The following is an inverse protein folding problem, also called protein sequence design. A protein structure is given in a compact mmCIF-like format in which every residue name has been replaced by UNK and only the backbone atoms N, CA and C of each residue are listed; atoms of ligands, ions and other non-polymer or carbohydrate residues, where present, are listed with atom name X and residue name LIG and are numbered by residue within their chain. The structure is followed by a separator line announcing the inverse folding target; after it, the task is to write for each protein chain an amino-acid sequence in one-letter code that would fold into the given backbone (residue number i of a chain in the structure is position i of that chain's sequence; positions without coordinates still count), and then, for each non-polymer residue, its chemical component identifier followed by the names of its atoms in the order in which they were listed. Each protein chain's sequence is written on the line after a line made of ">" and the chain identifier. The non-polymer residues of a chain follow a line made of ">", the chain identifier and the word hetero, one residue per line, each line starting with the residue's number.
data_IF_374914357570
#
_entry.id   IF_374914357570
#
_cell.length_a   1.000
_cell.length_b   1.000
_cell.length_c   1.000
_cell.angle_alpha   90.00
_cell.angle_beta   90.00
_cell.angle_gamma   90.00
#
_symmetry.space_group_name_H-M   'P 1'
#
loop_
_entity.id
_entity.type
_entity.pdbx_description
1 polymer ?
#
# COMPACT_ATOMS: atom_id res chain seq x y z
N UNK A 1 -13.08 14.21 10.80
CA UNK A 1 -12.59 12.97 11.42
C UNK A 1 -13.79 12.00 11.74
N UNK A 2 -14.23 10.97 11.26
CA UNK A 2 -14.54 9.66 11.97
C UNK A 2 -14.00 9.45 13.14
N UNK A 3 -15.02 9.03 14.08
CA UNK A 3 -14.53 9.13 15.65
C UNK A 3 -13.60 7.48 15.43
N UNK A 4 -14.17 6.70 14.36
CA UNK A 4 -13.38 5.27 14.01
C UNK A 4 -12.09 5.28 13.81
N UNK A 5 -11.43 6.39 12.97
CA UNK A 5 -10.52 6.82 12.19
C UNK A 5 -9.39 7.53 13.34
N UNK A 6 -10.33 8.00 14.46
CA UNK A 6 -9.29 8.88 15.24
C UNK A 6 -8.10 7.94 16.22
N UNK A 7 -9.00 6.89 16.40
CA UNK A 7 -9.28 5.94 17.71
C UNK A 7 -8.20 4.85 16.78
N UNK A 8 -8.50 4.58 15.87
CA UNK A 8 -7.13 3.89 15.08
C UNK A 8 -5.97 4.39 14.84
N UNK A 9 -5.65 5.34 14.60
CA UNK A 9 -4.73 6.42 14.69
C UNK A 9 -3.95 6.51 16.02
N UNK A 10 -4.61 6.36 17.14
CA UNK A 10 -4.29 6.92 18.31
C UNK A 10 -3.22 5.29 18.49
N UNK A 11 -3.91 4.54 18.30
CA UNK A 11 -3.76 3.09 18.76
C UNK A 11 -2.59 2.50 18.06
N UNK A 12 -2.20 3.80 16.66
CA UNK A 12 -1.14 2.63 15.67
C UNK A 12 0.13 3.23 16.05
N UNK A 13 0.14 4.90 16.83
CA UNK A 13 1.45 5.80 17.20
C UNK A 13 1.92 4.62 18.50
N UNK A 14 1.11 4.30 19.35
CA UNK A 14 2.08 3.73 20.28
C UNK A 14 2.97 2.14 20.05
N UNK A 15 1.94 1.79 18.84
CA UNK A 15 2.65 -0.06 18.54
C UNK A 15 3.29 0.24 17.13
N UNK A 16 3.67 1.30 16.30
CA UNK A 16 4.92 1.05 15.57
C UNK A 16 6.16 0.36 16.04
N UNK A 17 6.84 1.09 17.09
CA UNK A 17 8.13 0.99 17.32
C UNK A 17 8.09 0.41 18.42
N UNK A 18 7.16 -0.69 19.05
CA UNK A 18 7.53 -1.43 19.92
C UNK A 18 8.21 -3.18 19.78
N UNK A 19 9.08 -3.24 19.06
CA UNK A 19 9.63 -3.94 18.35
C UNK A 19 11.29 -3.57 18.31
N UNK A 20 11.25 -2.39 18.07
CA UNK A 20 12.85 -1.79 18.85
C UNK A 20 14.01 -2.16 19.40
N UNK A 21 13.10 -2.23 20.87
CA UNK A 21 14.59 -3.08 21.62
C UNK A 21 14.59 -4.31 21.10
N UNK A 22 13.72 -5.31 21.11
CA UNK A 22 14.57 -6.39 20.45
C UNK A 22 15.03 -6.95 19.04
N UNK A 23 14.54 -5.76 18.23
CA UNK A 23 16.07 -6.03 17.33
C UNK A 23 16.77 -4.49 16.93
N UNK A 24 17.33 -4.19 17.87
CA UNK A 24 18.45 -3.64 18.27
C UNK A 24 19.75 -3.84 18.21
N UNK A 25 20.46 -3.50 17.01
CA UNK A 25 21.98 -3.93 16.94
C UNK A 25 22.64 -3.00 16.76
N UNK A 26 24.19 -2.56 17.03
CA UNK A 26 24.84 -1.67 17.13
C UNK A 26 25.68 -1.38 15.86
N UNK A 27 26.00 -0.60 14.88
CA UNK A 27 26.77 -0.42 13.73
C UNK A 27 28.12 -0.34 14.58
N UNK A 28 29.22 -0.60 13.53
CA UNK A 28 30.79 -0.31 13.85
C UNK A 28 30.84 1.36 13.70
N UNK A 29 30.22 2.00 13.80
CA UNK A 29 30.19 3.61 14.27
C UNK A 29 29.04 4.02 15.40
N UNK A 30 28.72 2.88 15.86
CA UNK A 30 28.06 3.09 17.25
C UNK A 30 26.84 3.38 17.09
N UNK A 31 26.11 3.65 15.97
CA UNK A 31 25.13 3.95 15.82
C UNK A 31 24.05 2.46 15.53
N UNK A 32 23.30 2.98 16.31
CA UNK A 32 21.85 1.80 16.99
C UNK A 32 20.74 2.00 15.46
N UNK A 33 20.60 0.66 14.83
CA UNK A 33 19.59 0.17 14.24
C UNK A 33 19.01 -0.89 14.50
N UNK A 34 18.21 -0.86 13.76
CA UNK A 34 16.72 -1.51 14.13
C UNK A 34 16.03 -3.00 13.14
N UNK A 35 17.36 -3.39 12.61
CA UNK A 35 16.78 -4.07 11.45
C UNK A 35 15.33 -5.08 11.62
N UNK A 36 14.12 -5.31 10.57
CA UNK A 36 13.33 -6.08 10.39
C UNK A 36 12.45 -5.49 11.85
N UNK A 37 12.45 -4.49 12.22
CA UNK A 37 11.26 -4.18 14.02
C UNK A 37 10.25 -4.02 13.34
N UNK A 38 9.73 -3.45 11.87
CA UNK A 38 8.64 -3.04 11.45
C UNK A 38 7.58 -4.51 11.39
N UNK A 39 8.67 -5.83 10.72
CA UNK A 39 7.74 -6.90 10.67
C UNK A 39 7.45 -7.47 11.76
N UNK A 40 8.10 -7.91 12.97
CA UNK A 40 8.23 -7.81 14.16
C UNK A 40 7.14 -7.52 15.53
N UNK A 41 7.19 -5.97 15.33
CA UNK A 41 6.44 -4.85 15.46
C UNK A 41 4.92 -5.33 14.96
N UNK A 42 4.72 -5.35 14.07
CA UNK A 42 2.97 -6.28 13.48
C UNK A 42 3.11 -7.41 14.08
N UNK A 43 3.52 -8.21 14.24
CA UNK A 43 3.32 -9.55 15.00
C UNK A 43 2.62 -9.55 16.35
N UNK A 44 3.62 -8.61 17.35
CA UNK A 44 3.24 -7.83 18.31
C UNK A 44 2.36 -7.14 18.36
N UNK A 45 1.79 -6.16 17.35
CA UNK A 45 0.81 -5.54 17.12
C UNK A 45 -0.49 -6.41 17.45
N UNK A 46 -0.61 -7.55 16.71
CA UNK A 46 -1.40 -8.00 16.24
C UNK A 46 -1.56 -8.88 17.56
N UNK A 47 -1.13 -9.54 18.45
CA UNK A 47 -1.00 -10.46 19.67
C UNK A 47 -1.58 -9.39 20.35
N UNK A 48 -0.97 -7.84 20.62
CA UNK A 48 -1.70 -7.19 21.57
C UNK A 48 -2.79 -7.28 21.63
N UNK A 49 -3.66 -6.47 20.24
CA UNK A 49 -4.99 -6.22 19.55
C UNK A 49 -5.64 -7.26 20.33
N UNK A 50 -5.90 -8.19 19.73
CA UNK A 50 -6.28 -9.80 19.41
C UNK A 50 -6.35 -10.26 21.48
N UNK A 51 -5.23 -10.05 22.06
CA UNK A 51 -5.44 -10.53 23.82
C UNK A 51 -6.19 -8.98 24.33
N UNK A 52 -6.11 -8.50 23.83
CA UNK A 52 -7.60 -7.15 24.08
C UNK A 52 -8.77 -6.89 23.64
N UNK A 53 -8.99 -7.91 23.12
CA UNK A 53 -10.86 -8.37 22.19
C UNK A 53 -10.26 -7.32 21.30
N UNK A 54 -9.71 -6.81 20.61
CA UNK A 54 -9.64 -5.17 19.57
C UNK A 54 -10.93 -5.61 18.49
N UNK A 55 -11.57 -5.05 17.73
CA UNK A 55 -12.33 -5.40 16.81
C UNK A 55 -11.12 -5.94 15.22
N UNK A 56 -12.14 -7.07 14.69
CA UNK A 56 -10.63 -7.26 13.61
C UNK A 56 -9.71 -6.92 12.52
N UNK A 57 -11.57 -5.93 12.23
CA UNK A 57 -10.46 -4.44 11.11
C UNK A 57 -9.56 -3.64 11.83
N UNK A 58 -9.39 -3.81 13.42
CA UNK A 58 -8.65 -2.37 13.72
C UNK A 58 -7.31 -3.10 14.00
N UNK A 59 -7.33 -4.69 14.37
CA UNK A 59 -5.88 -5.90 14.51
C UNK A 59 -5.54 -5.75 12.70
N UNK A 60 -6.42 -6.53 12.09
CA UNK A 60 -5.52 -6.65 10.74
C UNK A 60 -5.14 -4.99 10.27
N UNK A 61 -6.32 -3.88 10.27
CA UNK A 61 -5.18 -2.20 9.92
C UNK A 61 -4.21 -1.99 10.70
N UNK A 62 -3.97 -1.92 11.79
CA UNK A 62 -2.89 -1.57 12.49
C UNK A 62 -1.46 -2.59 12.45
N UNK A 63 -1.97 -3.88 12.36
CA UNK A 63 -0.94 -4.51 12.31
C UNK A 63 -0.10 -4.61 10.59
N UNK A 64 -1.55 -3.71 9.83
CA UNK A 64 -0.55 -4.01 8.59
C UNK A 64 0.04 -2.53 8.12
N UNK A 65 -0.30 -1.54 8.71
CA UNK A 65 0.39 -0.17 8.99
C UNK A 65 1.66 -0.47 9.53
N UNK A 66 1.72 -0.87 10.48
CA UNK A 66 2.95 -1.62 11.60
C UNK A 66 4.14 -2.14 10.47
N UNK A 67 3.66 -2.74 10.22
CA UNK A 67 4.59 -3.79 8.67
C UNK A 67 5.09 -3.26 7.93
N UNK A 68 4.06 -2.07 7.44
CA UNK A 68 5.04 -1.10 6.04
C UNK A 68 5.34 0.40 6.63
N UNK A 69 5.21 1.00 8.02
CA UNK A 69 5.46 2.37 8.83
C UNK A 69 6.43 2.39 8.03
N UNK A 70 8.10 1.94 8.10
CA UNK A 70 9.13 2.33 7.68
C UNK A 70 9.79 2.08 6.47
N UNK A 71 8.78 1.47 5.55
CA UNK A 71 8.84 1.13 4.23
C UNK A 71 9.38 2.48 3.22
N UNK A 72 10.10 3.05 2.40
CA UNK A 72 10.48 4.04 1.16
C UNK A 72 8.98 4.00 0.33
N UNK A 73 8.35 5.33 0.12
CA UNK A 73 7.39 5.22 -0.36
C UNK A 73 8.06 5.37 -2.29
N UNK A 74 7.18 5.19 -2.87
CA UNK A 74 7.18 5.22 -4.46
C UNK A 74 7.40 6.52 -4.46
N UNK A 75 8.36 7.12 -5.57
CA UNK A 75 7.85 8.44 -6.07
C UNK A 75 7.18 8.29 -7.76
N UNK A 76 7.62 6.99 -8.02
CA UNK A 76 6.70 6.84 -9.41
C UNK A 76 5.19 6.69 -9.80
N UNK A 77 4.42 6.78 -10.55
CA UNK A 77 2.85 6.40 -10.66
C UNK A 77 2.77 5.08 -10.45
N UNK A 78 3.54 4.56 -11.22
CA UNK A 78 3.70 2.89 -10.84
C UNK A 78 3.37 1.95 -9.96
N UNK A 79 4.55 2.53 -8.94
CA UNK A 79 4.99 1.88 -7.56
C UNK A 79 3.47 2.97 -6.51
N UNK A 80 3.29 3.81 -7.06
CA UNK A 80 2.07 4.22 -6.43
C UNK A 80 0.56 3.65 -6.50
N UNK A 81 0.31 3.24 -7.83
CA UNK A 81 -0.98 2.78 -8.22
C UNK A 81 -0.62 1.53 -7.58
N UNK A 82 0.45 0.68 -7.76
CA UNK A 82 0.73 -0.94 -6.74
C UNK A 82 0.36 -0.36 -5.56
N UNK A 83 0.95 0.49 -5.04
CA UNK A 83 0.30 1.02 -3.57
C UNK A 83 -1.18 0.92 -3.24
N UNK A 84 -1.90 1.95 -4.12
CA UNK A 84 -3.27 1.70 -3.93
C UNK A 84 -4.13 0.58 -4.24
N UNK A 85 -3.31 0.15 -5.68
CA UNK A 85 -4.08 -1.47 -5.68
C UNK A 85 -3.74 -2.64 -4.62
N UNK A 86 -3.07 -2.70 -3.92
CA UNK A 86 -2.51 -3.10 -2.85
C UNK A 86 -3.59 -3.30 -1.48
N UNK A 87 -3.68 -1.55 -1.06
CA UNK A 87 -3.70 -0.93 0.04
C UNK A 87 -5.25 -0.22 0.13
N UNK A 88 -5.25 0.33 -1.14
CA UNK A 88 -6.51 1.26 -1.15
C UNK A 88 -6.17 2.88 -0.58
N UNK A 89 -6.72 4.22 -1.22
CA UNK A 89 -6.63 5.03 -0.81
C UNK A 89 -6.59 5.39 0.67
N UNK A 90 -7.57 5.09 1.21
CA UNK A 90 -7.99 5.41 2.90
C UNK A 90 -6.95 4.74 3.97
N UNK A 91 -6.46 3.68 3.49
CA UNK A 91 -5.36 3.51 4.38
C UNK A 91 -3.89 4.07 3.89
N UNK A 92 -3.49 3.89 2.43
CA UNK A 92 -2.69 4.95 2.76
C UNK A 92 -2.21 6.25 3.15
N UNK A 93 -3.33 7.26 3.34
CA UNK A 93 -3.87 8.49 3.59
C UNK A 93 -3.31 8.04 5.23
N UNK A 94 -3.96 7.03 5.70
CA UNK A 94 -3.40 6.59 7.19
C UNK A 94 -2.00 6.12 7.57
N UNK A 95 -1.34 5.52 6.25
CA UNK A 95 0.36 5.83 6.51
C UNK A 95 0.78 7.06 6.09
N UNK A 96 0.27 8.06 5.26
CA UNK A 96 0.89 9.32 5.73
C UNK A 96 1.00 9.66 6.53
N UNK A 97 -0.03 9.89 7.85
CA UNK A 97 -0.61 10.46 8.70
C UNK A 97 0.79 9.90 9.83
N UNK A 98 0.46 8.83 10.27
CA UNK A 98 1.46 8.14 10.55
C UNK A 98 3.45 8.35 10.30
N UNK A 99 4.03 8.35 9.44
CA UNK A 99 4.93 8.44 8.78
C UNK A 99 4.97 10.53 9.40
N UNK A 100 4.01 11.53 8.98
CA UNK A 100 4.30 12.89 9.58
C UNK A 100 4.09 12.94 10.93
N UNK A 101 3.52 12.09 11.46
CA UNK A 101 3.53 12.60 12.76
C UNK A 101 4.68 11.63 13.81
N UNK A 102 5.30 10.68 13.35
CA UNK A 102 6.58 10.34 13.63
C UNK A 102 7.53 11.32 13.04
N UNK A 103 8.30 12.09 12.15
CA UNK A 103 8.77 12.92 11.94
C UNK A 103 8.76 14.13 12.40
N UNK A 104 6.85 14.41 12.99
CA UNK A 104 7.38 15.76 13.74
C UNK A 104 7.47 15.61 15.41
N UNK A 105 7.85 14.10 15.95
CA UNK A 105 8.24 13.83 16.51
C UNK A 105 10.38 13.82 16.86
N UNK A 106 10.07 13.80 15.44
CA UNK A 106 11.97 13.84 15.46
C UNK A 106 12.45 15.40 15.72
N UNK A 107 13.98 15.48 16.19
CA UNK A 107 14.48 16.54 16.24
C UNK A 107 14.66 17.79 14.78
N UNK A 108 14.13 18.81 14.29
CA UNK A 108 13.62 19.65 13.22
C UNK A 108 15.60 19.40 12.08
N UNK A 109 15.60 18.69 11.23
CA UNK A 109 16.84 19.10 10.35
C UNK A 109 16.71 18.86 9.00
N UNK A 110 17.58 18.95 8.33
CA UNK A 110 17.22 18.75 6.66
C UNK A 110 16.59 17.37 5.92
N UNK A 111 17.42 16.48 6.99
CA UNK A 111 16.54 15.43 6.57
C UNK A 111 15.54 14.81 7.22
N UNK A 112 15.19 15.49 8.25
CA UNK A 112 13.21 15.30 8.48
C UNK A 112 12.94 16.05 7.40
N UNK A 113 13.17 17.24 7.30
CA UNK A 113 12.32 18.34 6.24
C UNK A 113 12.27 17.22 5.20
N UNK A 114 13.05 17.19 4.44
CA UNK A 114 13.40 16.26 2.99
C UNK A 114 11.87 15.28 2.80
N UNK A 115 12.51 14.40 4.35
CA UNK A 115 11.41 13.03 4.39
C UNK A 115 9.70 13.45 4.18
N UNK A 116 9.50 14.70 5.19
CA UNK A 116 8.43 15.16 5.41
C UNK A 116 7.79 15.84 4.12
N UNK A 117 8.78 16.16 3.41
CA UNK A 117 8.08 16.79 1.77
C UNK A 117 8.10 15.55 0.69
N UNK A 118 9.03 14.35 1.01
CA UNK A 118 8.46 13.30 0.24
C UNK A 118 7.03 12.77 0.96
N UNK A 119 6.86 12.28 1.59
CA UNK A 119 5.21 11.80 2.15
C UNK A 119 4.23 12.66 1.45
N UNK A 120 4.37 14.26 1.47
CA UNK A 120 3.57 15.08 1.31
C UNK A 120 3.48 14.87 -0.44
N UNK A 121 4.48 14.36 -1.17
CA UNK A 121 4.44 14.87 -2.48
C UNK A 121 3.76 13.43 -3.06
N UNK A 122 4.34 12.33 -2.19
CA UNK A 122 3.33 11.01 -2.70
C UNK A 122 2.15 11.51 -1.81
N UNK A 123 1.26 11.91 -0.91
CA UNK A 123 0.28 11.71 -0.45
C UNK A 123 -0.34 12.81 -1.49
N UNK A 124 -0.57 13.57 -2.06
CA UNK A 124 -0.94 14.64 -3.17
C UNK A 124 -0.77 13.83 -4.76
N UNK A 125 0.18 13.14 -4.65
CA UNK A 125 -0.02 12.36 -6.28
C UNK A 125 -0.92 11.13 -5.70
N UNK A 126 -0.84 10.10 -4.83
CA UNK A 126 -1.50 9.56 -4.82
C UNK A 126 -3.08 10.11 -4.50
N UNK A 127 -3.92 11.10 -3.87
CA UNK A 127 -4.80 11.09 -4.28
C UNK A 127 -5.34 11.85 -5.47
N UNK A 128 -4.55 12.40 -6.65
CA UNK A 128 -4.76 12.89 -7.68
C UNK A 128 -5.07 11.13 -8.64
N UNK A 129 -3.85 10.45 -8.51
CA UNK A 129 -4.28 9.12 -9.28
C UNK A 129 -5.11 7.94 -8.54
N UNK A 130 -5.60 7.99 -7.37
CA UNK A 130 -7.03 7.41 -6.58
C UNK A 130 -7.92 8.14 -7.54
N UNK A 131 -8.16 9.81 -7.86
CA UNK A 131 -9.40 9.65 -8.70
C UNK A 131 -9.44 9.77 -10.23
N UNK A 132 -8.65 9.45 -10.72
CA UNK A 132 -8.43 9.82 -12.30
C UNK A 132 -7.61 8.39 -12.84
N UNK A 133 -7.16 7.33 -12.12
CA UNK A 133 -6.16 6.17 -12.57
C UNK A 133 -7.12 5.24 -12.58
N UNK A 134 -6.53 3.86 -13.01
CA UNK A 134 -7.54 2.54 -13.18
C UNK A 134 -6.32 1.69 -12.19
N UNK A 135 -6.93 1.31 -10.98
CA UNK A 135 -6.04 0.77 -10.26
C UNK A 135 -6.48 -0.86 -9.51
N UNK A 136 -7.39 -1.50 -9.83
CA UNK A 136 -8.50 -2.02 -9.63
C UNK A 136 -9.06 -2.86 -10.49
N UNK A 137 -9.44 -4.74 -10.83
CA UNK A 137 -10.01 -4.96 -11.99
C UNK A 137 -11.24 -4.72 -12.15
N UNK A 138 -12.23 -4.03 -10.96
CA UNK A 138 -13.13 -3.55 -11.39
C UNK A 138 -13.00 -1.94 -12.16
N UNK A 139 -12.22 -1.11 -12.20
CA UNK A 139 -11.82 -0.20 -12.85
C UNK A 139 -11.46 -0.22 -14.61
N UNK A 140 -11.36 -1.60 -14.77
CA UNK A 140 -10.94 -2.02 -16.39
C UNK A 140 -12.10 -2.11 -17.10
N UNK A 141 -11.66 -1.11 -18.25
CA UNK A 141 -12.73 -1.33 -19.82
C UNK A 141 -13.20 -2.73 -20.11
N UNK A 142 -12.70 -3.91 -19.32
CA UNK A 142 -13.24 -5.51 -20.02
C UNK A 142 -13.35 -5.79 -18.41
N UNK A 143 -14.45 -7.05 -18.10
CA UNK A 143 -14.19 -7.53 -16.99
C UNK A 143 -14.31 -8.59 -17.89
N UNK A 144 -14.42 -10.04 -16.59
CA UNK A 144 -14.63 -11.12 -16.31
C UNK A 144 -15.67 -12.28 -17.54
N UNK A 145 -16.83 -11.33 -17.79
CA UNK A 145 -17.83 -11.89 -19.59
C UNK A 145 -17.29 -11.27 -20.19
N UNK A 146 -16.89 -9.82 -20.81
CA UNK A 146 -16.05 -9.52 -21.88
C UNK A 146 -14.65 -10.50 -22.17
N UNK A 147 -14.10 -11.13 -21.71
CA UNK A 147 -12.83 -12.18 -21.69
C UNK A 147 -13.45 -13.42 -22.06
N UNK A 148 -14.47 -13.69 -21.57
CA UNK A 148 -15.31 -14.87 -22.18
C UNK A 148 -15.68 -15.04 -23.24
N UNK A 149 -16.72 -14.18 -23.65
CA UNK A 149 -17.55 -14.13 -24.60
C UNK A 149 -16.00 -13.73 -25.82
N UNK A 150 -15.03 -13.51 -25.71
CA UNK A 150 -13.77 -13.40 -25.97
C UNK A 150 -12.64 -14.33 -26.76
N UNK A 151 -13.30 -15.52 -25.88
CA UNK A 151 -12.96 -16.57 -25.98
C UNK A 151 -12.13 -17.44 -24.81
N UNK A 152 -11.40 -16.38 -23.91
CA UNK A 152 -11.23 -17.47 -22.36
C UNK A 152 -11.87 -18.49 -22.05
N UNK A 153 -11.37 -19.25 -21.73
CA UNK A 153 -12.35 -20.96 -21.05
C UNK A 153 -12.79 -20.02 -19.27
N UNK A 154 -14.06 -20.24 -18.88
CA UNK A 154 -14.25 -19.90 -17.38
C UNK A 154 -13.21 -20.37 -16.25
N UNK A 155 -12.76 -19.39 -15.32
CA UNK A 155 -12.43 -19.89 -14.00
C UNK A 155 -10.85 -19.46 -13.95
N UNK A 156 -10.34 -19.64 -13.34
CA UNK A 156 -8.66 -19.22 -12.88
C UNK A 156 -8.23 -18.45 -13.94
N UNK A 157 -8.24 -19.00 -15.25
CA UNK A 157 -7.48 -18.04 -16.34
C UNK A 157 -8.17 -16.74 -16.70
N UNK A 158 -9.15 -16.37 -16.56
CA UNK A 158 -10.04 -15.29 -16.39
C UNK A 158 -9.48 -14.18 -15.72
N UNK A 159 -9.20 -14.61 -14.47
CA UNK A 159 -8.66 -14.00 -13.10
C UNK A 159 -7.18 -13.89 -13.17
N UNK A 160 -6.30 -14.60 -13.89
CA UNK A 160 -5.40 -13.88 -14.33
C UNK A 160 -4.92 -13.27 -15.09
N UNK A 161 -5.73 -13.08 -16.64
CA UNK A 161 -5.76 -12.10 -17.82
C UNK A 161 -5.84 -10.91 -16.77
N UNK A 162 -6.87 -10.89 -16.27
CA UNK A 162 -7.81 -9.78 -15.75
C UNK A 162 -6.49 -8.87 -14.89
N UNK A 163 -6.09 -9.46 -14.30
CA UNK A 163 -4.52 -9.02 -13.41
C UNK A 163 -3.18 -8.71 -14.43
N UNK A 164 -3.06 -9.39 -15.28
CA UNK A 164 -1.96 -9.18 -16.54
C UNK A 164 -2.42 -7.64 -17.17
N UNK A 165 -3.63 -7.59 -17.38
CA UNK A 165 -3.95 -6.57 -18.05
C UNK A 165 -4.05 -5.36 -16.92
N UNK A 166 -4.46 -5.48 -15.76
CA UNK A 166 -4.60 -4.49 -14.91
C UNK A 166 -3.03 -4.07 -14.82
N UNK A 167 -2.11 -4.76 -14.78
CA UNK A 167 -0.85 -4.38 -14.55
C UNK A 167 0.40 -3.72 -15.51
N UNK A 168 -0.52 -4.41 -16.80
CA UNK A 168 -0.05 -3.03 -17.65
C UNK A 168 -0.68 -1.85 -17.99
N UNK A 169 -1.87 -2.35 -17.42
CA UNK A 169 -2.28 -0.21 -17.35
C UNK A 169 -1.71 0.44 -16.54
N UNK A 170 -1.51 -0.15 -15.25
CA UNK A 170 -0.81 1.09 -14.01
C UNK A 170 0.28 0.91 -14.45
N UNK A 171 1.54 0.21 -15.06
CA UNK A 171 2.54 0.24 -16.09
C UNK A 171 2.67 1.59 -17.11
N UNK A 172 1.72 1.88 -17.43
CA UNK A 172 1.43 2.78 -18.84
C UNK A 172 1.65 2.26 -20.24
N UNK A 173 2.02 0.38 -19.91
CA UNK A 173 1.72 -0.10 -21.60
C UNK A 173 0.89 -0.17 -22.19
N UNK A 174 -0.07 -0.45 -21.64
CA UNK A 174 -1.78 -0.43 -22.20
C UNK A 174 -3.03 0.78 -21.93
N UNK A 175 -3.21 1.44 -22.79
CA UNK A 175 -4.87 2.71 -22.10
C UNK A 175 -6.00 1.46 -22.10
N UNK A 176 -6.86 1.74 -20.79
CA UNK A 176 -7.57 1.34 -20.21
C UNK A 176 -8.97 1.43 -21.43
N UNK A 177 -8.74 0.75 -22.32
CA UNK A 177 -9.67 0.79 -23.67
C UNK A 177 -9.87 -0.54 -24.17
N UNK A 178 -11.25 -0.83 -24.42
CA UNK A 178 -11.47 -2.56 -24.30
C UNK A 178 -11.56 -2.71 -25.70
N UNK A 179 -11.05 -1.94 -26.69
CA UNK A 179 -10.20 -2.55 -28.00
C UNK A 179 -8.85 -2.83 -27.68
N UNK A 180 -8.15 -2.09 -27.09
CA UNK A 180 -6.73 -2.22 -27.00
C UNK A 180 -6.16 -3.27 -26.12
N UNK A 181 -7.11 -3.36 -24.55
CA UNK A 181 -7.11 -4.54 -24.10
C UNK A 181 -7.45 -5.95 -24.21
N UNK A 182 -8.26 -5.96 -25.62
CA UNK A 182 -8.41 -7.26 -26.16
C UNK A 182 -7.56 -7.80 -27.32
N UNK A 183 -6.68 -6.93 -28.05
CA UNK A 183 -6.10 -7.41 -29.02
C UNK A 183 -4.52 -7.73 -27.98
N UNK A 184 -4.35 -6.81 -26.96
CA UNK A 184 -3.28 -7.11 -26.58
C UNK A 184 -3.14 -8.97 -25.74
N UNK A 185 -4.53 -9.43 -25.46
CA UNK A 185 -4.72 -10.84 -25.34
C UNK A 185 -4.70 -11.59 -26.11
N UNK A 186 -5.40 -10.97 -27.33
CA UNK A 186 -4.59 -11.85 -28.49
C UNK A 186 -3.50 -11.94 -29.13
N UNK A 187 -2.18 -10.80 -28.74
CA UNK A 187 -0.97 -10.81 -29.25
C UNK A 187 -0.43 -11.80 -28.43
N UNK A 188 -0.53 -11.73 -26.99
CA UNK A 188 -0.18 -13.23 -25.75
C UNK A 188 -0.74 -14.47 -26.15
N UNK A 189 -1.48 -14.97 -27.26
CA UNK A 189 -1.83 -16.41 -27.37
C UNK A 189 -2.74 -16.69 -26.48
N UNK A 190 -3.60 -15.45 -25.22
CA UNK A 190 -4.74 -16.07 -24.25
C UNK A 190 -5.99 -15.98 -24.46
N UNK A 191 -6.34 -15.60 -26.23
CA UNK A 191 -7.21 -15.81 -26.86
C UNK A 191 -7.50 -16.52 -27.76
#
# INVERSE_FOLDING_TARGET
>A
MDDKNARILRGRVFLHDLAKPECRTVGPDGAAHFPGHNQAGSKMARSILLRLKAPTYLVESASALVAIHDGALPSDDAGILNMLNRYGAAFLQRLCRLKLADLAAHARNAGVMQREQQVRAFEGRMLELSATACYTVGQLAVNGASLMDAGIAPGPAVGKALNTLLRAVMEGRLPNEKAALLAALEKEGLL
#
